data_IF_056438630211
#
_entry.id   IF_056438630211
#
_cell.length_a   1.000
_cell.length_b   1.000
_cell.length_c   1.000
_cell.angle_alpha   90.00
_cell.angle_beta   90.00
_cell.angle_gamma   90.00
#
_symmetry.space_group_name_H-M   'P 1'
#
loop_
_entity.id
_entity.type
_entity.pdbx_description
1 polymer ?
#
# COMPACT_ATOMS: atom_id res chain seq x y z
N UNK A 1 11.35 -4.51 20.80
CA UNK A 1 10.92 -3.96 19.99
C UNK A 1 11.04 -5.02 18.66
N UNK A 2 12.54 -5.49 18.31
CA UNK A 2 12.94 -5.89 16.98
C UNK A 2 13.41 -7.40 17.31
N UNK A 3 13.51 -7.95 18.93
CA UNK A 3 13.58 -8.80 18.99
C UNK A 3 12.75 -10.52 18.84
N UNK A 4 11.13 -9.73 18.73
CA UNK A 4 10.62 -10.45 18.45
C UNK A 4 9.81 -10.57 17.11
N UNK A 5 10.30 -9.77 15.99
CA UNK A 5 9.62 -8.98 15.14
C UNK A 5 9.63 -10.35 13.85
N UNK A 6 10.28 -11.55 13.90
CA UNK A 6 9.93 -12.50 12.92
C UNK A 6 8.36 -13.07 13.41
N UNK A 7 8.30 -13.18 15.14
CA UNK A 7 7.10 -13.76 15.50
C UNK A 7 5.73 -12.96 14.74
N UNK A 8 6.15 -11.55 14.88
CA UNK A 8 5.00 -10.68 14.96
C UNK A 8 4.95 -10.59 13.54
N UNK A 9 5.65 -10.42 12.41
CA UNK A 9 5.54 -10.64 10.80
C UNK A 9 4.33 -11.97 10.70
N UNK A 10 4.65 -13.63 11.31
CA UNK A 10 3.86 -14.61 11.24
C UNK A 10 2.27 -14.20 11.64
N UNK A 11 2.35 -13.40 12.61
CA UNK A 11 1.29 -13.60 13.43
C UNK A 11 0.36 -12.72 12.58
N UNK A 12 0.72 -11.47 12.08
CA UNK A 12 -0.13 -10.82 10.69
C UNK A 12 -0.22 -11.36 9.55
N UNK A 13 0.60 -12.73 9.14
CA UNK A 13 -0.36 -13.26 8.21
C UNK A 13 -1.07 -14.54 8.51
N UNK A 14 -0.63 -15.12 9.55
CA UNK A 14 -1.64 -16.64 10.23
C UNK A 14 -2.65 -16.24 10.93
N UNK A 15 -2.76 -15.01 11.72
CA UNK A 15 -3.57 -14.79 12.67
C UNK A 15 -3.54 -13.31 12.80
N UNK A 16 -4.29 -12.68 12.04
CA UNK A 16 -4.16 -11.07 12.03
C UNK A 16 -5.24 -10.24 12.96
N UNK A 17 -6.60 -11.23 13.25
CA UNK A 17 -7.39 -10.76 14.25
C UNK A 17 -6.93 -11.03 15.79
N UNK A 18 -6.01 -11.83 15.94
CA UNK A 18 -4.86 -12.11 17.25
C UNK A 18 -4.02 -11.11 17.32
N UNK A 19 -3.43 -10.85 16.45
CA UNK A 19 -2.43 -10.20 16.41
C UNK A 19 -3.17 -8.14 16.36
N UNK A 20 -4.27 -7.85 15.48
CA UNK A 20 -4.77 -7.08 16.16
C UNK A 20 -4.81 -6.61 17.57
N UNK A 21 -5.88 -7.54 18.09
CA UNK A 21 -5.87 -7.62 19.76
C UNK A 21 -4.63 -7.25 20.48
N UNK A 22 -3.67 -7.64 20.17
CA UNK A 22 -2.53 -7.31 20.43
C UNK A 22 -1.93 -5.94 20.84
N UNK A 23 -2.09 -6.27 19.79
CA UNK A 23 -1.49 -4.59 20.13
C UNK A 23 -2.26 -3.12 19.89
N UNK A 24 -3.63 -3.54 19.91
CA UNK A 24 -4.43 -2.49 20.41
C UNK A 24 -4.36 -1.34 21.15
N UNK A 25 -3.54 -2.01 22.50
CA UNK A 25 -3.73 -0.66 23.42
C UNK A 25 -1.91 -0.50 23.52
N UNK A 26 -1.34 -0.82 22.43
CA UNK A 26 0.24 -0.35 22.38
C UNK A 26 0.09 1.02 21.54
N UNK A 27 1.38 1.36 21.66
CA UNK A 27 1.40 2.74 21.09
C UNK A 27 1.44 2.88 19.57
N UNK A 28 1.11 3.91 19.12
CA UNK A 28 1.37 4.05 17.76
C UNK A 28 2.51 4.55 17.23
N UNK A 29 3.75 5.15 17.58
CA UNK A 29 4.61 4.93 17.16
C UNK A 29 5.29 3.40 17.18
N UNK A 30 5.26 3.02 17.98
CA UNK A 30 6.14 1.53 17.70
C UNK A 30 4.98 0.83 16.14
N UNK A 31 4.06 1.16 16.28
CA UNK A 31 3.47 0.68 14.57
C UNK A 31 3.84 1.18 13.62
N UNK A 32 4.17 2.36 13.49
CA UNK A 32 4.76 3.23 12.74
C UNK A 32 6.34 3.30 12.48
N UNK A 33 7.18 2.72 13.40
CA UNK A 33 8.64 2.43 13.12
C UNK A 33 8.53 0.82 12.49
N UNK A 34 7.12 0.01 13.15
CA UNK A 34 7.33 -1.11 12.35
C UNK A 34 7.15 -1.12 10.99
N UNK A 35 6.20 -0.33 10.74
CA UNK A 35 5.76 0.30 9.14
C UNK A 35 6.73 0.65 8.66
N UNK A 36 7.96 1.58 9.25
CA UNK A 36 8.85 2.13 8.29
C UNK A 36 9.91 1.16 8.21
N UNK A 37 10.01 0.28 8.97
CA UNK A 37 11.36 -1.16 9.27
C UNK A 37 10.97 -2.06 7.50
N UNK A 38 10.02 -2.08 7.97
CA UNK A 38 9.04 -3.12 6.59
C UNK A 38 9.54 -2.52 5.50
N UNK A 39 8.89 -1.05 5.16
CA UNK A 39 8.65 -0.48 4.51
C UNK A 39 10.02 0.05 3.31
N UNK A 40 11.64 -0.08 4.53
CA UNK A 40 12.97 0.07 3.70
C UNK A 40 13.37 -1.17 3.53
N UNK A 41 12.88 -1.98 3.93
CA UNK A 41 13.02 -3.57 3.64
C UNK A 41 12.39 -4.16 1.97
N UNK A 42 10.93 -3.76 2.07
CA UNK A 42 10.06 -3.60 0.67
C UNK A 42 11.00 -2.73 -0.38
N UNK A 43 11.54 -1.49 -0.12
CA UNK A 43 11.85 -0.50 -0.85
C UNK A 43 13.10 -1.44 -1.59
N UNK A 44 14.03 -1.74 -0.67
CA UNK A 44 15.12 -1.92 -1.06
C UNK A 44 15.11 -3.49 -2.04
N UNK A 45 14.56 -4.57 -1.44
CA UNK A 45 13.96 -5.83 -2.10
C UNK A 45 13.73 -5.25 -3.87
N UNK A 46 12.68 -4.71 -3.60
CA UNK A 46 11.69 -4.19 -4.86
C UNK A 46 12.87 -3.71 -5.69
N UNK A 47 13.50 -2.50 -5.57
CA UNK A 47 14.80 -2.00 -5.89
C UNK A 47 15.50 -3.30 -6.62
N UNK A 48 15.93 -4.22 -5.98
CA UNK A 48 16.87 -5.67 -6.20
C UNK A 48 16.21 -6.19 -7.38
N UNK A 49 15.11 -6.26 -7.80
CA UNK A 49 13.82 -6.91 -8.34
C UNK A 49 13.74 -6.32 -9.91
N UNK A 50 13.78 -4.85 -9.76
CA UNK A 50 13.64 -4.38 -10.44
C UNK A 50 15.05 -3.87 -11.83
N UNK A 51 16.35 -4.01 -10.97
CA UNK A 51 17.63 -3.77 -11.78
C UNK A 51 17.83 -4.87 -12.56
N UNK A 52 17.45 -6.06 -11.93
CA UNK A 52 16.99 -7.20 -12.19
C UNK A 52 15.67 -7.81 -13.42
N UNK A 53 15.38 -7.03 -13.51
CA UNK A 53 13.89 -7.22 -14.25
C UNK A 53 13.94 -6.63 -16.06
N UNK A 54 14.77 -7.16 -16.46
CA UNK A 54 15.22 -6.72 -18.25
C UNK A 54 13.54 -7.17 -18.94
N UNK A 55 12.93 -6.14 -18.90
CA UNK A 55 12.04 -5.75 -19.46
C UNK A 55 12.48 -4.63 -21.41
N UNK A 56 11.83 -5.39 -22.21
CA UNK A 56 12.55 -5.01 -23.27
C UNK A 56 12.22 -3.32 -23.78
N UNK A 57 12.04 -2.64 -22.97
CA UNK A 57 11.59 -1.22 -22.78
C UNK A 57 12.68 -0.61 -21.81
N UNK A 58 13.16 -0.88 -20.93
CA UNK A 58 13.72 -0.72 -20.01
C UNK A 58 15.03 -0.74 -20.71
N UNK A 59 15.60 -1.74 -21.29
CA UNK A 59 16.84 -2.10 -22.00
C UNK A 59 16.81 -1.45 -22.91
N UNK A 60 16.11 -1.32 -23.75
CA UNK A 60 16.37 0.08 -24.58
C UNK A 60 16.21 1.57 -24.14
N UNK A 61 15.43 1.58 -23.26
CA UNK A 61 16.37 3.38 -22.69
C UNK A 61 17.42 3.03 -22.06
N UNK A 62 17.81 1.95 -21.47
CA UNK A 62 19.37 1.76 -20.67
C UNK A 62 20.49 1.96 -21.41
N UNK A 63 20.23 1.04 -22.54
CA UNK A 63 21.41 0.81 -23.68
C UNK A 63 21.72 2.78 -24.33
N UNK A 64 20.57 3.26 -24.25
CA UNK A 64 20.47 4.97 -24.30
C UNK A 64 21.21 6.04 -23.89
N UNK A 65 21.59 5.34 -22.46
CA UNK A 65 22.26 6.47 -21.07
C UNK A 65 23.49 5.60 -20.60
N UNK A 66 24.62 6.63 -20.23
CA UNK A 66 25.45 6.35 -19.59
C UNK A 66 25.45 5.44 -18.11
N UNK A 67 26.07 4.09 -18.17
CA UNK A 67 25.69 3.36 -17.01
C UNK A 67 26.15 4.05 -15.62
N UNK A 68 26.29 4.78 -15.19
CA UNK A 68 26.40 5.68 -14.00
C UNK A 68 25.03 6.23 -13.98
N UNK A 69 24.54 6.82 -14.97
CA UNK A 69 23.03 7.11 -14.61
C UNK A 69 21.92 6.51 -14.72
N UNK A 70 22.12 4.86 -15.00
CA UNK A 70 21.00 3.51 -14.60
C UNK A 70 21.32 3.93 -13.39
N UNK A 71 22.68 3.30 -12.86
CA UNK A 71 22.56 3.10 -11.34
C UNK A 71 21.98 4.62 -10.29
N UNK A 72 22.34 5.75 -10.76
CA UNK A 72 21.73 6.38 -9.75
C UNK A 72 20.04 7.06 -10.29
N UNK A 73 19.34 6.26 -11.16
CA UNK A 73 17.74 6.41 -11.27
C UNK A 73 16.99 5.01 -10.33
N UNK A 74 17.92 3.97 -10.05
CA UNK A 74 17.73 2.86 -9.29
C UNK A 74 18.05 3.61 -7.90
N UNK A 75 18.44 3.77 -7.52
CA UNK A 75 18.76 4.47 -6.32
C UNK A 75 17.99 5.73 -5.51
N UNK A 76 17.31 6.15 -6.67
CA UNK A 76 16.79 7.23 -6.51
C UNK A 76 15.34 6.44 -6.54
N UNK A 77 15.39 5.92 -7.76
CA UNK A 77 13.75 4.61 -7.08
C UNK A 77 13.46 4.30 -5.92
N UNK A 78 14.47 3.91 -5.11
CA UNK A 78 14.42 2.92 -3.72
C UNK A 78 13.94 4.38 -2.95
N UNK A 79 14.48 5.40 -3.05
CA UNK A 79 14.68 6.69 -2.09
C UNK A 79 13.10 7.22 -2.36
N UNK A 80 12.63 7.37 -3.42
CA UNK A 80 11.27 7.57 -3.48
C UNK A 80 10.39 7.29 -3.43
N UNK A 81 10.15 5.22 -3.11
CA UNK A 81 10.13 4.59 -2.84
C UNK A 81 9.22 4.64 -1.45
N UNK A 82 10.60 4.90 -0.42
CA UNK A 82 10.51 4.84 0.94
C UNK A 82 9.84 6.02 1.34
N UNK A 83 10.13 7.78 0.82
CA UNK A 83 9.51 8.69 0.89
C UNK A 83 7.69 8.91 0.46
N UNK A 84 7.59 8.05 -0.70
CA UNK A 84 6.18 7.65 -1.16
C UNK A 84 5.34 6.89 -0.28
N UNK A 85 6.02 5.69 0.15
CA UNK A 85 5.18 4.65 0.96
C UNK A 85 5.08 5.71 2.36
N UNK A 86 6.02 6.80 3.12
CA UNK A 86 5.53 7.42 4.66
C UNK A 86 4.65 7.90 3.79
N UNK A 87 4.59 9.03 2.92
CA UNK A 87 3.74 9.77 2.71
C UNK A 87 2.04 9.61 2.22
N UNK A 88 2.03 8.03 1.61
CA UNK A 88 1.27 7.69 1.31
C UNK A 88 0.40 6.59 2.60
N UNK A 89 1.05 5.80 3.78
CA UNK A 89 0.74 5.96 4.91
C UNK A 89 -0.44 7.07 5.80
N UNK A 90 0.20 8.21 5.64
CA UNK A 90 -0.76 9.78 6.21
C UNK A 90 -1.90 9.42 5.40
N UNK A 91 -1.57 9.75 4.29
CA UNK A 91 -2.67 9.58 3.07
C UNK A 91 -3.59 8.78 3.49
N UNK A 92 -3.38 7.88 2.92
CA UNK A 92 -4.16 6.29 3.16
C UNK A 92 -4.95 6.74 4.63
N UNK A 93 -3.57 6.41 5.58
CA UNK A 93 -4.37 6.59 7.50
C UNK A 93 -5.52 7.70 7.23
N UNK A 94 -5.57 8.71 6.55
CA UNK A 94 -6.30 9.66 6.80
C UNK A 94 -7.64 9.43 6.06
N UNK A 95 -7.37 8.94 4.79
CA UNK A 95 -8.34 8.32 3.79
C UNK A 95 -9.34 7.32 4.36
N UNK A 96 -8.80 6.22 5.00
CA UNK A 96 -9.81 5.51 5.31
C UNK A 96 -10.29 6.05 6.76
N UNK A 97 -9.77 6.57 7.56
CA UNK A 97 -10.21 7.10 8.75
C UNK A 97 -11.46 7.88 8.34
N UNK A 98 -11.62 8.75 7.70
CA UNK A 98 -13.59 9.60 7.29
C UNK A 98 -14.14 8.46 6.81
N UNK A 99 -13.58 7.37 6.48
CA UNK A 99 -14.62 6.50 5.99
C UNK A 99 -14.94 5.55 7.09
N UNK A 100 -13.80 5.46 8.22
CA UNK A 100 -14.63 5.02 9.34
C UNK A 100 -15.30 5.37 10.12
N UNK A 101 -15.01 6.90 10.25
CA UNK A 101 -16.25 8.14 10.97
C UNK A 101 -17.53 7.68 10.04
N UNK A 102 -17.45 7.96 9.24
CA UNK A 102 -18.99 7.30 8.23
C UNK A 102 -19.71 6.44 8.72
N UNK A 103 -19.13 5.51 8.46
CA UNK A 103 -19.37 3.87 9.32
C UNK A 103 -19.86 3.71 10.27
N UNK A 104 -19.30 4.57 11.27
CA UNK A 104 -19.63 5.01 12.79
C UNK A 104 -18.49 4.31 13.55
N UNK A 105 -17.45 4.20 13.37
CA UNK A 105 -16.07 4.01 14.35
C UNK A 105 -15.67 5.39 14.73
N UNK A 106 -15.25 4.88 16.10
CA UNK A 106 -14.86 6.29 17.40
C UNK A 106 -13.52 5.81 18.14
N UNK A 107 -12.96 4.93 17.49
CA UNK A 107 -11.61 4.35 18.44
C UNK A 107 -10.49 5.75 17.93
N UNK A 108 -10.49 6.73 17.37
CA UNK A 108 -9.62 7.60 16.83
C UNK A 108 -8.84 7.02 16.01
N UNK A 109 -8.15 8.08 15.30
CA UNK A 109 -6.94 8.12 14.21
C UNK A 109 -5.90 7.30 14.58
N UNK A 110 -5.59 6.76 15.35
CA UNK A 110 -4.28 6.30 16.02
C UNK A 110 -4.59 4.80 15.68
N UNK A 111 -5.80 3.83 16.35
CA UNK A 111 -6.59 2.97 15.35
C UNK A 111 -5.97 3.15 14.11
N UNK A 112 -6.92 3.40 13.09
CA UNK A 112 -6.36 3.47 11.48
C UNK A 112 -5.03 3.86 11.82
N UNK A 113 -4.15 4.63 12.25
CA UNK A 113 -2.99 4.19 11.92
C UNK A 113 -2.41 2.74 11.76
N UNK A 114 -2.45 2.33 13.26
CA UNK A 114 -1.94 0.76 13.57
C UNK A 114 -2.81 0.24 12.65
N UNK A 115 -3.61 0.29 12.38
CA UNK A 115 -4.59 -0.89 11.42
C UNK A 115 -3.61 -0.80 9.96
N UNK A 116 -3.17 0.33 9.38
CA UNK A 116 -2.71 0.63 8.48
C UNK A 116 -0.92 -0.06 8.13
N UNK A 117 -0.17 0.64 9.24
CA UNK A 117 0.88 -0.09 9.65
C UNK A 117 1.04 -1.64 9.63
N UNK A 118 -0.02 -2.16 10.97
CA UNK A 118 0.13 -3.91 10.20
C UNK A 118 -0.51 -4.29 9.32
N UNK A 119 -1.38 -3.99 8.28
CA UNK A 119 -1.84 -4.31 7.53
C UNK A 119 -1.10 -4.23 6.25
N UNK A 120 -0.17 -3.69 6.66
CA UNK A 120 0.83 -3.60 5.35
C UNK A 120 1.97 -4.99 4.90
N UNK A 121 2.21 -5.10 5.74
CA UNK A 121 2.57 -6.38 6.47
C UNK A 121 3.08 -7.58 5.11
N UNK A 122 2.05 -7.85 4.25
CA UNK A 122 1.91 -9.14 3.74
C UNK A 122 2.70 -8.59 2.26
N UNK A 123 1.99 -7.29 1.81
CA UNK A 123 2.46 -6.53 0.52
C UNK A 123 4.27 -6.27 0.67
N UNK A 124 4.37 -5.64 1.86
CA UNK A 124 5.85 -5.06 2.34
C UNK A 124 6.67 -6.62 2.44
N UNK A 125 6.41 -7.74 2.70
CA UNK A 125 6.82 -8.96 3.24
C UNK A 125 6.92 -9.69 1.93
N UNK A 126 6.22 -9.78 0.73
CA UNK A 126 5.88 -10.79 -0.26
C UNK A 126 5.51 -9.93 -1.69
N UNK A 127 5.22 -8.93 -1.71
CA UNK A 127 4.70 -7.85 -2.51
C UNK A 127 5.17 -7.28 -3.93
N UNK A 128 7.24 -7.97 -3.30
CA UNK A 128 8.26 -7.45 -4.13
C UNK A 128 8.45 -8.63 -5.32
N UNK A 129 7.71 -10.22 -5.13
CA UNK A 129 7.88 -10.90 -5.62
C UNK A 129 7.39 -10.80 -7.14
N UNK A 130 7.50 -11.12 -8.22
CA UNK A 130 7.14 -11.04 -9.23
C UNK A 130 5.91 -12.23 -9.78
N UNK A 131 4.29 -11.78 -10.23
CA UNK A 131 3.64 -12.77 -10.28
C UNK A 131 2.83 -12.88 -8.95
N UNK A 132 3.38 -13.10 -8.22
CA UNK A 132 2.40 -13.59 -6.67
C UNK A 132 2.23 -12.71 -6.23
N UNK A 133 3.54 -11.74 -5.83
CA UNK A 133 3.30 -10.59 -5.25
C UNK A 133 1.72 -10.00 -4.89
N UNK A 134 1.09 -9.68 -6.01
CA UNK A 134 -0.16 -9.54 -5.99
C UNK A 134 -1.07 -10.02 -5.12
N UNK A 135 -1.22 -11.28 -5.01
CA UNK A 135 -1.59 -11.92 -3.83
C UNK A 135 -1.67 -12.03 -2.76
N UNK A 136 -0.32 -11.14 -2.28
CA UNK A 136 -0.06 -10.74 -0.69
C UNK A 136 -0.70 -9.58 -0.67
N UNK A 137 -0.21 -8.50 -1.97
CA UNK A 137 -1.02 -6.93 -2.02
C UNK A 137 -2.53 -7.37 -1.64
N UNK A 138 -3.29 -7.95 -2.44
CA UNK A 138 -4.82 -8.52 -2.12
C UNK A 138 -5.20 -9.06 -0.41
N UNK A 139 -4.33 -9.97 -0.56
CA UNK A 139 -4.53 -10.37 1.20
C UNK A 139 -4.27 -9.34 2.28
N UNK A 140 -3.28 -8.11 2.16
CA UNK A 140 -2.53 -7.10 2.47
C UNK A 140 -4.64 -6.36 2.88
N UNK A 141 -5.30 -6.06 1.84
CA UNK A 141 -6.63 -5.99 2.04
C UNK A 141 -7.36 -6.09 3.14
N UNK A 142 -7.40 -7.77 2.83
CA UNK A 142 -7.99 -8.55 3.89
C UNK A 142 -7.71 -8.16 5.19
N UNK A 143 -6.17 -7.90 5.17
CA UNK A 143 -5.72 -7.43 7.16
C UNK A 143 -6.27 -6.48 7.49
N UNK A 144 -6.31 -5.29 6.43
CA UNK A 144 -6.68 -4.59 6.45
C UNK A 144 -7.72 -4.24 7.08
N UNK A 145 -9.07 -5.04 6.75
CA UNK A 145 -10.31 -5.02 7.15
C UNK A 145 -10.66 -5.44 8.62
N UNK A 146 -9.72 -6.63 8.60
CA UNK A 146 -9.83 -7.35 9.82
C UNK A 146 -9.25 -6.18 11.08
N UNK A 147 -7.89 -5.47 10.89
CA UNK A 147 -7.05 -4.70 11.54
C UNK A 147 -8.24 -3.49 11.99
N UNK A 148 -9.06 -3.15 10.84
CA UNK A 148 -10.12 -1.77 11.23
C UNK A 148 -11.57 -2.43 11.71
N UNK A 149 -11.65 -3.54 11.71
CA UNK A 149 -12.69 -4.44 12.50
C UNK A 149 -12.48 -4.65 13.90
N UNK A 150 -11.26 -5.27 14.01
CA UNK A 150 -10.85 -5.32 15.83
C UNK A 150 -10.16 -3.91 16.48
N UNK A 151 -9.59 -2.91 15.43
CA UNK A 151 -9.24 -1.93 16.20
C UNK A 151 -10.30 -1.03 16.50
N UNK A 152 -11.21 -0.60 15.13
CA UNK A 152 -12.19 0.26 15.50
C UNK A 152 -13.73 0.12 16.03
N UNK A 153 -13.45 -1.62 16.36
CA UNK A 153 -14.60 -2.24 16.92
C UNK A 153 -16.18 -2.16 16.42
N UNK A 154 -16.00 -1.98 14.88
CA UNK A 154 -17.00 -2.27 14.20
C UNK A 154 -17.38 -3.84 13.53
N UNK A 155 -18.42 -3.94 12.59
CA UNK A 155 -18.58 -4.99 12.50
C UNK A 155 -17.95 -4.91 11.10
N UNK A 156 -17.90 -6.46 10.47
CA UNK A 156 -17.17 -6.70 9.85
C UNK A 156 -17.75 -6.24 8.32
N UNK A 157 -18.65 -5.88 8.16
CA UNK A 157 -19.37 -4.91 6.98
C UNK A 157 -19.14 -3.81 6.94
N UNK A 158 -19.35 -2.96 8.24
CA UNK A 158 -18.44 -1.40 7.96
C UNK A 158 -17.52 -1.60 7.98
N UNK A 159 -16.43 -2.37 8.70
CA UNK A 159 -14.91 -2.20 8.15
C UNK A 159 -14.64 -2.58 6.90
N UNK A 160 -15.63 -3.58 5.93
CA UNK A 160 -15.28 -3.79 4.21
C UNK A 160 -15.55 -2.89 3.88
N UNK A 161 -16.80 -1.74 4.27
CA UNK A 161 -17.40 -0.54 3.51
C UNK A 161 -16.36 0.15 3.67
N UNK A 162 -15.75 0.70 4.79
CA UNK A 162 -14.54 1.73 4.93
C UNK A 162 -13.32 1.72 4.66
N UNK A 163 -13.22 0.35 4.12
CA UNK A 163 -11.61 -0.06 3.33
C UNK A 163 -12.06 0.28 1.88
N UNK A 164 -12.68 -0.54 1.50
CA UNK A 164 -13.20 -0.47 0.16
C UNK A 164 -14.07 0.65 -0.45
N UNK A 165 -14.82 0.90 -0.07
CA UNK A 165 -15.35 2.39 -0.62
C UNK A 165 -14.72 3.58 -1.01
N UNK A 166 -13.30 3.69 -0.45
CA UNK A 166 -12.47 4.47 -1.13
C UNK A 166 -11.49 4.13 -2.25
N UNK A 167 -11.26 2.79 -2.49
CA UNK A 167 -10.69 2.01 -3.25
C UNK A 167 -11.72 2.24 -4.78
N UNK A 168 -12.51 1.60 -4.61
CA UNK A 168 -14.31 1.90 -5.49
C UNK A 168 -14.34 3.01 -5.91
N UNK A 169 -14.75 3.99 -4.87
CA UNK A 169 -14.04 5.70 -5.83
C UNK A 169 -13.37 6.40 -6.38
N UNK A 170 -11.74 5.96 -6.20
CA UNK A 170 -11.14 5.97 -6.78
C UNK A 170 -10.72 5.82 -8.00
N UNK A 171 -10.96 4.36 -8.29
CA UNK A 171 -11.07 3.78 -9.89
C UNK A 171 -12.25 3.92 -10.68
N UNK A 172 -13.42 4.12 -10.13
CA UNK A 172 -14.56 4.87 -10.25
C UNK A 172 -14.02 6.07 -11.20
N UNK A 173 -13.34 7.73 -10.30
CA UNK A 173 -12.55 8.62 -10.94
C UNK A 173 -11.93 8.20 -11.95
N UNK A 174 -11.11 7.32 -12.07
CA UNK A 174 -10.21 7.08 -12.90
C UNK A 174 -10.68 6.71 -13.73
N UNK A 175 -12.11 5.64 -14.13
CA UNK A 175 -12.49 5.02 -15.54
C UNK A 175 -13.22 6.34 -16.29
N UNK A 176 -13.94 7.23 -15.47
CA UNK A 176 -14.42 8.34 -15.82
C UNK A 176 -13.45 9.41 -16.62
N UNK A 177 -12.44 9.61 -16.07
CA UNK A 177 -12.04 10.59 -16.53
C UNK A 177 -10.88 9.73 -17.95
N UNK A 178 -10.53 8.81 -17.92
CA UNK A 178 -10.06 8.23 -18.91
C UNK A 178 -11.17 8.20 -20.27
N UNK A 179 -12.44 8.13 -19.88
CA UNK A 179 -13.52 7.73 -21.08
C UNK A 179 -13.49 9.51 -21.10
N UNK A 180 -13.99 10.00 -20.64
CA UNK A 180 -14.11 11.87 -21.25
C UNK A 180 -12.59 12.34 -21.81
N UNK A 181 -11.30 11.50 -21.17
CA UNK A 181 -10.10 11.95 -22.61
C UNK A 181 -10.49 11.11 -23.60
N UNK A 182 -10.51 9.98 -23.84
CA UNK A 182 -10.96 9.22 -25.16
C UNK A 182 -11.96 9.92 -25.74
N UNK A 183 -13.21 10.26 -25.18
CA UNK A 183 -14.32 10.85 -26.01
C UNK A 183 -13.82 12.17 -26.46
N UNK A 184 -12.90 12.76 -26.12
CA UNK A 184 -12.29 14.40 -26.25
C UNK A 184 -11.42 14.33 -27.64
N UNK A 185 -10.50 13.10 -27.03
CA UNK A 185 -9.61 12.68 -28.31
C UNK A 185 -10.40 12.55 -29.59
N UNK A 186 -11.28 11.31 -29.69
CA UNK A 186 -12.24 10.93 -30.34
C UNK A 186 -13.02 12.13 -31.54
N UNK A 187 -13.35 12.78 -30.33
CA UNK A 187 -14.38 13.86 -30.95
C UNK A 187 -13.43 15.34 -32.08
N UNK A 188 -11.83 15.19 -31.55
CA UNK A 188 -10.73 16.28 -32.03
C UNK A 188 -10.64 15.51 -33.16
N UNK A 189 -10.38 14.25 -33.19
CA UNK A 189 -9.89 13.63 -34.31
C UNK A 189 -10.92 13.64 -35.75
N UNK A 190 -12.01 13.46 -34.91
CA UNK A 190 -13.39 13.53 -35.93
C UNK A 190 -13.71 14.61 -36.51
N UNK A 191 -13.52 15.88 -35.73
CA UNK A 191 -13.27 16.94 -36.29
C UNK A 191 -12.73 17.85 -37.61
N UNK A 192 -11.41 16.97 -37.41
CA UNK A 192 -9.98 17.16 -38.62
C UNK A 192 -10.34 16.39 -39.95
N UNK A 193 -11.57 15.49 -39.78
CA UNK A 193 -11.26 14.92 -41.29
C UNK A 193 -12.51 15.10 -42.09
#
# INVERSE_FOLDING_TARGET
MLDDFPEKLKSFILSPAEAFRKVKDGDTGEALVYYVVLLVIYSVLSGIVNYFRIDPIMEALYSTVPAGTVAIFDIMSIIYGIVGGIVGFFIIGIIIHLFVLIVGGKMGLEQTFKSVAYASTPGFLLGWIPVIGILFALYGIIVQIIGIRELQEVSTGRATLAVMLPVIILFGLIFIAIFFFLFAVVAATGMAA
#
